data_IF_810354365928
#
_entry.id   IF_810354365928
#
_cell.length_a   1.000
_cell.length_b   1.000
_cell.length_c   1.000
_cell.angle_alpha   90.00
_cell.angle_beta   90.00
_cell.angle_gamma   90.00
#
_symmetry.space_group_name_H-M   'P 1'
#
loop_
_entity.id
_entity.type
_entity.pdbx_description
1 polymer ?
#
# COMPACT_ATOMS: atom_id res chain seq x y z
N UNK A 1 -25.16 -13.83 12.53
CA UNK A 1 -25.26 -13.58 11.16
C UNK A 1 -24.63 -12.50 10.85
N UNK A 2 -24.41 -11.26 10.43
CA UNK A 2 -24.45 -9.87 10.21
C UNK A 2 -25.01 -10.05 8.70
N UNK A 3 -25.98 -9.14 8.19
CA UNK A 3 -26.61 -9.69 6.86
C UNK A 3 -26.15 -7.86 6.45
N UNK A 4 -26.32 -7.87 5.39
CA UNK A 4 -26.00 -6.30 4.90
C UNK A 4 -26.82 -5.60 4.86
N UNK A 5 -28.41 -5.98 5.28
CA UNK A 5 -29.50 -5.12 6.04
C UNK A 5 -29.15 -4.68 7.18
N UNK A 6 -28.97 -5.58 8.31
CA UNK A 6 -28.08 -4.94 9.36
C UNK A 6 -27.24 -4.05 9.20
N UNK A 7 -26.49 -4.01 8.26
CA UNK A 7 -25.68 -3.41 8.01
C UNK A 7 -26.15 -1.99 7.52
N UNK A 8 -27.14 -1.71 6.72
CA UNK A 8 -27.76 -0.70 6.28
C UNK A 8 -28.57 -0.02 7.52
N UNK A 9 -29.12 -0.54 8.14
CA UNK A 9 -30.24 0.02 9.41
C UNK A 9 -28.63 0.66 10.04
N UNK A 10 -27.69 0.09 10.17
CA UNK A 10 -26.49 1.33 11.38
C UNK A 10 -26.18 2.05 10.68
N UNK A 11 -26.38 2.46 9.47
CA UNK A 11 -25.36 3.39 8.69
C UNK A 11 -26.62 4.45 8.78
N UNK A 12 -28.31 4.34 8.77
CA UNK A 12 -29.48 5.44 8.69
C UNK A 12 -29.06 6.10 10.10
N UNK A 13 -28.08 5.58 10.97
CA UNK A 13 -28.51 6.34 12.27
C UNK A 13 -27.46 6.98 12.11
N UNK A 14 -26.68 7.00 11.65
CA UNK A 14 -25.18 7.73 11.52
C UNK A 14 -26.13 9.52 11.19
N UNK A 15 -25.15 10.20 12.34
CA UNK A 15 -25.61 11.41 11.53
C UNK A 15 -24.80 11.97 10.23
N UNK A 16 -26.16 13.10 9.00
CA UNK A 16 -25.37 13.75 8.11
C UNK A 16 -23.85 14.26 8.48
N UNK A 17 -23.12 14.95 8.87
CA UNK A 17 -22.16 15.50 9.48
C UNK A 17 -20.93 14.18 9.45
N UNK A 18 -21.02 12.88 9.71
CA UNK A 18 -20.15 11.92 9.72
C UNK A 18 -20.12 11.05 8.82
N UNK A 19 -21.19 10.90 7.38
CA UNK A 19 -21.24 10.21 6.96
C UNK A 19 -20.09 10.21 5.93
N UNK A 20 -19.38 11.30 5.64
CA UNK A 20 -17.88 11.52 4.79
C UNK A 20 -17.08 10.10 5.74
N UNK A 21 -16.97 10.41 6.96
CA UNK A 21 -16.22 9.63 7.71
C UNK A 21 -16.53 8.08 7.66
N UNK A 22 -17.45 7.99 7.77
CA UNK A 22 -18.02 6.36 7.65
C UNK A 22 -17.97 5.89 5.95
N UNK A 23 -18.08 6.42 5.44
CA UNK A 23 -17.85 6.53 3.43
C UNK A 23 -16.45 6.36 3.58
N UNK A 24 -15.31 7.05 3.77
CA UNK A 24 -14.26 7.18 3.95
C UNK A 24 -13.52 5.23 4.57
N UNK A 25 -13.90 5.06 5.78
CA UNK A 25 -13.82 3.77 6.45
C UNK A 25 -14.39 2.75 5.70
N UNK A 26 -15.43 2.79 5.01
CA UNK A 26 -16.02 1.23 4.26
C UNK A 26 -15.47 1.82 2.71
N UNK A 27 -15.13 2.52 2.45
CA UNK A 27 -14.51 3.06 0.37
C UNK A 27 -12.68 1.86 1.51
N UNK A 28 -12.23 2.19 2.51
CA UNK A 28 -11.03 1.76 2.58
C UNK A 28 -10.83 0.18 2.78
N UNK A 29 -11.81 -0.26 3.54
CA UNK A 29 -12.12 -1.79 3.98
C UNK A 29 -12.55 -2.35 2.57
N UNK A 30 -13.76 -2.00 1.85
CA UNK A 30 -13.63 -2.46 0.19
C UNK A 30 -12.27 -2.92 -0.53
N UNK A 31 -11.39 -1.61 -0.71
CA UNK A 31 -10.43 -1.61 -1.18
C UNK A 31 -9.61 -2.33 -0.48
N UNK A 32 -8.95 -2.49 0.60
CA UNK A 32 -7.80 -3.33 1.75
C UNK A 32 -7.69 -4.96 1.08
N UNK A 33 -9.01 -5.36 0.89
CA UNK A 33 -9.40 -6.48 0.34
C UNK A 33 -8.25 -6.59 -1.28
N UNK A 34 -8.73 -6.23 -2.01
CA UNK A 34 -8.50 -5.84 -3.38
C UNK A 34 -6.50 -5.66 -3.48
N UNK A 35 -6.25 -5.03 -2.68
CA UNK A 35 -4.58 -4.34 -1.93
C UNK A 35 -4.01 -5.78 -1.29
N UNK A 36 -4.56 -6.31 -0.49
CA UNK A 36 -3.35 -7.66 0.18
C UNK A 36 -3.60 -8.51 -0.27
N UNK A 37 -4.09 -8.45 -2.25
CA UNK A 37 -3.75 -9.73 -2.72
C UNK A 37 -2.18 -9.50 -3.36
N UNK A 38 -1.21 -8.31 -3.24
CA UNK A 38 -0.07 -7.92 -3.61
C UNK A 38 0.98 -8.20 -2.66
N UNK A 39 1.59 -9.56 -2.27
CA UNK A 39 2.53 -10.24 -1.43
C UNK A 39 3.61 -9.27 -1.20
N UNK A 40 4.26 -8.86 0.03
CA UNK A 40 5.45 -8.20 0.33
C UNK A 40 6.55 -8.08 -1.23
N UNK A 41 6.81 -9.67 -1.98
CA UNK A 41 7.27 -9.99 -2.70
C UNK A 41 7.03 -8.91 -4.07
N UNK A 42 5.57 -8.78 -4.43
CA UNK A 42 5.34 -7.62 -5.34
C UNK A 42 5.59 -6.10 -5.60
N UNK A 43 5.34 -6.17 -3.89
CA UNK A 43 5.62 -4.62 -3.77
C UNK A 43 7.34 -4.08 -3.88
N UNK A 44 8.36 -5.69 -3.83
CA UNK A 44 9.49 -5.36 -3.75
C UNK A 44 10.26 -5.36 -5.12
N UNK A 45 9.00 -5.90 -5.88
CA UNK A 45 9.43 -6.37 -7.47
C UNK A 45 9.22 -4.79 -7.87
N UNK A 46 8.73 -3.93 -7.42
CA UNK A 46 8.25 -2.87 -7.97
C UNK A 46 9.08 -1.88 -8.05
N UNK A 47 10.11 -2.11 -6.64
CA UNK A 47 11.71 -1.29 -6.61
C UNK A 47 12.16 -1.60 -7.47
N UNK A 48 12.46 -0.88 -8.41
CA UNK A 48 13.60 -1.22 -9.53
C UNK A 48 14.69 -0.71 -9.15
N UNK A 49 15.84 -1.07 -8.49
CA UNK A 49 17.24 -0.97 -8.26
C UNK A 49 17.86 -0.16 -9.76
N UNK A 50 17.86 0.91 -9.93
CA UNK A 50 18.56 1.36 -11.72
C UNK A 50 19.74 1.70 -10.58
N UNK A 51 20.62 0.69 -11.03
CA UNK A 51 22.13 0.77 -10.31
C UNK A 51 23.29 0.05 -11.58
N UNK A 52 24.36 0.66 -11.35
CA UNK A 52 25.38 -0.06 -12.46
C UNK A 52 25.39 -1.97 -12.23
N UNK A 53 25.51 -2.38 -13.36
CA UNK A 53 25.94 -4.03 -12.88
C UNK A 53 26.65 -4.71 -12.15
N UNK A 54 27.89 -3.82 -11.87
CA UNK A 54 29.02 -4.19 -11.17
C UNK A 54 28.35 -3.57 -9.50
N UNK A 55 27.24 -3.21 -8.94
CA UNK A 55 26.76 -2.16 -8.34
C UNK A 55 26.88 -3.39 -6.98
N UNK A 56 26.28 -4.49 -6.87
CA UNK A 56 26.42 -5.99 -5.92
C UNK A 56 27.22 -6.18 -5.49
N UNK A 57 28.71 -6.25 -6.59
CA UNK A 57 30.30 -6.50 -6.19
C UNK A 57 30.89 -5.49 -5.77
N UNK A 58 30.55 -4.37 -5.97
CA UNK A 58 31.49 -2.75 -5.84
C UNK A 58 30.78 -1.94 -4.60
N UNK A 59 30.17 -2.68 -3.92
CA UNK A 59 29.34 -1.91 -3.09
C UNK A 59 30.13 -0.60 -2.24
N UNK A 60 31.24 -1.51 -1.50
CA UNK A 60 32.35 -0.66 -1.26
C UNK A 60 33.09 0.62 -1.72
N UNK A 61 32.97 0.68 -2.87
CA UNK A 61 33.85 1.84 -3.60
C UNK A 61 32.58 2.85 -4.01
N UNK A 62 31.44 2.73 -3.87
CA UNK A 62 30.09 2.99 -4.58
C UNK A 62 29.89 3.88 -2.94
N UNK A 63 30.15 3.39 -2.02
CA UNK A 63 30.00 3.77 -0.32
C UNK A 63 31.27 4.54 -0.22
N UNK A 64 32.53 4.75 -0.48
CA UNK A 64 33.61 5.43 -0.53
C UNK A 64 33.38 6.25 -1.36
N UNK A 65 33.19 6.22 -2.46
CA UNK A 65 32.72 7.68 -3.95
C UNK A 65 33.95 7.16 -4.72
N UNK A 66 34.64 6.28 -4.87
CA UNK A 66 35.99 5.68 -5.38
C UNK A 66 34.33 4.98 -6.96
N UNK A 67 33.86 5.23 -7.13
CA UNK A 67 32.56 4.93 -7.82
C UNK A 67 31.54 5.68 -7.87
N UNK A 68 31.67 6.03 -9.19
CA UNK A 68 30.35 6.82 -8.96
C UNK A 68 29.20 6.29 -10.19
N UNK A 69 28.04 6.84 -10.18
CA UNK A 69 27.05 6.39 -11.01
C UNK A 69 27.06 7.52 -12.25
N UNK A 70 27.08 7.15 -13.36
CA UNK A 70 26.95 7.80 -14.59
C UNK A 70 26.32 8.14 -15.31
#
# INVERSE_FOLDING_TARGET
>A
MISKELIKSEIEKVPDDRLEDLYCLIKGYSQSRAANGRSLMSKLRDITIDGPEDFAENIDLYLTGEKTVG
#
